data_IF_616446592355
#
_entry.id   IF_616446592355
#
_cell.length_a   1.000
_cell.length_b   1.000
_cell.length_c   1.000
_cell.angle_alpha   90.00
_cell.angle_beta   90.00
_cell.angle_gamma   90.00
#
_symmetry.space_group_name_H-M   'P 1'
#
loop_
_entity.id
_entity.type
_entity.pdbx_description
1 polymer ?
#
# COMPACT_ATOMS: atom_id res chain seq x y z
N UNK A 1 32.99 7.93 3.46
CA UNK A 1 31.51 8.10 4.02
C UNK A 1 30.43 7.59 2.98
N UNK A 2 29.70 6.61 2.89
CA UNK A 2 28.56 6.70 2.04
C UNK A 2 27.45 8.08 2.73
N UNK A 3 27.08 8.47 1.96
CA UNK A 3 26.06 9.26 1.98
C UNK A 3 25.00 8.62 2.02
N UNK A 4 23.77 8.62 2.65
CA UNK A 4 22.65 7.72 2.67
C UNK A 4 21.75 9.04 2.63
N UNK A 5 20.84 8.73 1.69
CA UNK A 5 19.45 9.72 1.76
C UNK A 5 17.92 8.70 1.79
N UNK A 6 17.38 9.41 2.33
CA UNK A 6 15.54 8.58 2.14
C UNK A 6 15.42 8.62 0.96
N UNK A 7 14.33 8.04 0.20
CA UNK A 7 13.79 7.84 -1.03
C UNK A 7 12.29 7.46 -1.23
N UNK A 8 11.80 7.86 -0.84
CA UNK A 8 10.28 7.75 -1.06
C UNK A 8 9.56 7.50 -2.47
N UNK A 9 9.23 6.12 -1.97
CA UNK A 9 8.37 5.22 -3.02
C UNK A 9 7.11 5.05 -3.41
N UNK A 10 6.02 5.89 -4.39
CA UNK A 10 4.88 5.85 -4.27
C UNK A 10 4.95 4.88 -5.38
N UNK A 11 4.36 3.95 -5.11
CA UNK A 11 3.21 2.15 -6.13
C UNK A 11 1.88 2.55 -5.31
N UNK A 12 1.32 1.72 -6.75
CA UNK A 12 -0.17 0.92 -6.59
C UNK A 12 -0.13 -0.28 -6.82
N UNK A 13 -0.55 -1.06 -6.23
CA UNK A 13 -0.74 -2.71 -6.11
C UNK A 13 -1.58 -2.98 -6.91
N UNK A 14 -1.55 -4.16 -7.68
CA UNK A 14 -2.49 -4.64 -8.47
C UNK A 14 -3.27 -5.76 -8.11
N UNK A 15 -4.40 -6.01 -7.69
CA UNK A 15 -4.98 -7.29 -7.10
C UNK A 15 -6.23 -8.03 -8.18
N UNK A 16 -5.91 -9.07 -8.51
CA UNK A 16 -6.87 -9.97 -8.70
C UNK A 16 -7.98 -10.16 -7.97
N UNK A 17 -9.63 -9.80 -7.84
CA UNK A 17 -10.23 -9.94 -7.03
C UNK A 17 -11.34 -11.10 -8.03
N UNK A 18 -12.07 -11.72 -7.24
CA UNK A 18 -13.18 -12.94 -7.62
C UNK A 18 -14.23 -12.47 -7.00
N UNK A 19 -15.51 -12.26 -7.47
CA UNK A 19 -16.89 -12.48 -6.70
C UNK A 19 -17.72 -13.72 -7.73
N UNK A 20 -18.27 -14.03 -6.76
CA UNK A 20 -19.54 -14.82 -7.63
C UNK A 20 -20.97 -14.39 -6.80
N UNK A 21 -21.85 -14.36 -7.66
CA UNK A 21 -22.62 -13.63 -7.17
C UNK A 21 -24.42 -14.52 -8.17
N UNK A 22 -25.17 -14.20 -7.21
CA UNK A 22 -26.34 -15.28 -7.38
C UNK A 22 -26.87 -14.41 -8.41
N UNK A 23 -27.69 -14.48 -9.37
CA UNK A 23 -28.70 -13.34 -9.97
C UNK A 23 -29.76 -14.06 -10.79
N UNK A 24 -31.01 -13.20 -11.21
CA UNK A 24 -31.90 -13.78 -11.97
C UNK A 24 -31.70 -14.14 -13.52
N UNK A 25 -31.76 -15.69 -13.58
CA UNK A 25 -31.40 -16.04 -14.81
C UNK A 25 -31.36 -15.17 -16.15
N UNK A 26 -32.55 -14.22 -16.13
CA UNK A 26 -32.17 -13.52 -17.35
C UNK A 26 -32.02 -12.31 -17.47
N UNK A 27 -30.98 -11.55 -16.06
CA UNK A 27 -30.49 -10.78 -15.75
C UNK A 27 -28.98 -11.01 -15.16
N UNK A 28 -28.21 -11.96 -15.88
CA UNK A 28 -27.09 -11.83 -15.40
C UNK A 28 -26.07 -10.36 -15.37
N UNK A 29 -26.58 -9.75 -16.13
CA UNK A 29 -25.69 -8.76 -15.80
C UNK A 29 -25.52 -7.47 -14.52
N UNK A 30 -27.02 -7.79 -13.74
CA UNK A 30 -26.68 -7.36 -12.33
C UNK A 30 -25.56 -7.97 -11.39
N UNK A 31 -25.07 -8.80 -12.35
CA UNK A 31 -24.01 -9.21 -11.63
C UNK A 31 -22.39 -8.25 -10.89
N UNK A 32 -22.68 -7.59 -12.14
CA UNK A 32 -22.00 -6.57 -12.13
C UNK A 32 -22.11 -5.21 -11.52
N UNK A 33 -23.28 -4.87 -11.58
CA UNK A 33 -23.42 -3.87 -10.45
C UNK A 33 -23.31 -3.71 -8.83
N UNK A 34 -23.53 -5.22 -8.71
CA UNK A 34 -23.45 -5.96 -6.88
C UNK A 34 -21.92 -6.23 -6.94
N UNK A 35 -21.13 -5.98 -7.88
CA UNK A 35 -19.76 -6.03 -7.65
C UNK A 35 -19.51 -4.54 -7.54
N UNK A 36 -19.72 -3.70 -8.53
CA UNK A 36 -19.49 -1.89 -8.62
C UNK A 36 -19.72 -1.56 -7.41
N UNK A 37 -20.61 -1.26 -6.95
CA UNK A 37 -22.21 -1.18 -5.58
C UNK A 37 -20.89 -1.98 -4.41
N UNK A 38 -19.76 -2.54 -4.31
CA UNK A 38 -19.42 -3.04 -2.99
C UNK A 38 -20.60 -3.47 -2.59
N UNK A 39 -21.01 -4.48 -2.86
CA UNK A 39 -22.26 -5.09 -2.09
C UNK A 39 -22.05 -6.86 -2.53
N UNK A 40 -20.84 -6.81 -2.80
CA UNK A 40 -19.91 -8.23 -3.14
C UNK A 40 -19.25 -8.77 -2.38
N UNK A 41 -19.18 -9.95 -2.14
CA UNK A 41 -17.81 -10.61 -0.88
C UNK A 41 -17.04 -10.86 -2.34
N UNK A 42 -15.50 -11.04 -1.00
CA UNK A 42 -14.36 -11.09 -2.29
C UNK A 42 -14.11 -12.70 -1.63
N UNK A 43 -14.34 -13.67 -2.79
CA UNK A 43 -13.37 -14.66 -2.38
C UNK A 43 -12.23 -15.78 -2.18
N UNK A 44 -11.48 -14.71 -3.11
CA UNK A 44 -10.05 -14.66 -3.66
C UNK A 44 -9.69 -13.40 -4.39
N UNK A 45 -8.30 -13.03 -3.91
CA UNK A 45 -7.48 -12.00 -3.91
C UNK A 45 -5.91 -12.68 -4.35
N UNK A 46 -5.51 -12.19 -5.16
CA UNK A 46 -4.28 -12.15 -5.58
C UNK A 46 -3.76 -10.95 -6.48
N UNK A 47 -1.98 -10.67 -5.44
CA UNK A 47 -1.56 -9.96 -5.61
C UNK A 47 -0.79 -9.74 -7.34
N UNK A 48 -1.33 -9.11 -8.27
CA UNK A 48 -0.43 -9.73 -9.86
C UNK A 48 0.68 -8.60 -9.81
N UNK A 49 1.10 -7.42 -9.25
CA UNK A 49 1.85 -6.81 -10.10
C UNK A 49 1.90 -5.25 -8.95
N UNK A 50 3.08 -4.11 -9.38
CA UNK A 50 2.73 -3.17 -8.78
C UNK A 50 3.41 -1.73 -9.81
N UNK A 51 2.50 -0.83 -10.07
CA UNK A 51 3.21 -0.02 -11.00
C UNK A 51 3.63 1.01 -9.60
N UNK A 52 5.20 1.48 -10.07
CA UNK A 52 6.03 2.64 -9.61
C UNK A 52 5.14 4.46 -10.09
N UNK A 53 4.90 4.46 -9.34
CA UNK A 53 4.13 6.36 -9.96
C UNK A 53 4.87 7.03 -9.84
N UNK A 54 5.83 7.10 -8.36
CA UNK A 54 7.27 8.44 -8.70
C UNK A 54 7.83 8.07 -7.56
N UNK A 55 9.02 8.37 -7.22
CA UNK A 55 10.35 8.31 -6.50
C UNK A 55 10.87 9.65 -6.69
N UNK A 56 11.35 9.91 -5.37
CA UNK A 56 11.79 11.75 -4.64
C UNK A 56 12.91 11.17 -3.65
N UNK A 57 14.23 11.55 -3.67
CA UNK A 57 15.02 11.55 -2.49
C UNK A 57 14.60 12.80 -1.96
N UNK A 58 14.40 12.65 -0.14
CA UNK A 58 13.96 13.43 0.44
C UNK A 58 15.08 13.60 2.04
N UNK A 59 14.88 14.82 2.84
CA UNK A 59 15.29 14.72 4.11
C UNK A 59 14.83 14.03 5.08
N UNK A 60 15.60 13.22 5.88
CA UNK A 60 14.97 13.08 7.05
C UNK A 60 13.66 13.49 8.20
N UNK A 61 13.49 14.68 7.87
CA UNK A 61 12.87 15.91 8.32
C UNK A 61 11.22 15.56 7.52
N UNK A 62 11.62 15.63 6.34
CA UNK A 62 10.38 15.45 5.29
C UNK A 62 9.72 14.06 5.23
N UNK A 63 10.81 13.13 5.67
CA UNK A 63 9.98 11.91 4.98
C UNK A 63 9.34 11.47 6.84
N UNK A 64 9.97 12.13 7.99
CA UNK A 64 9.09 11.83 9.00
C UNK A 64 7.46 12.39 9.39
N UNK A 65 7.47 13.40 8.50
CA UNK A 65 6.32 14.31 7.96
C UNK A 65 5.37 13.59 7.40
N UNK A 66 5.90 13.42 6.50
CA UNK A 66 4.89 11.82 5.61
C UNK A 66 4.61 11.15 6.11
N UNK A 67 5.05 10.20 7.34
CA UNK A 67 4.70 8.97 8.44
C UNK A 67 4.31 9.05 9.02
N UNK A 68 4.65 10.88 10.04
CA UNK A 68 3.01 11.41 10.67
C UNK A 68 1.86 11.80 10.02
N UNK A 69 1.55 12.28 8.53
CA UNK A 69 0.39 12.22 8.08
C UNK A 69 -0.48 10.90 7.47
N UNK A 70 0.76 9.87 7.28
CA UNK A 70 -0.15 7.83 6.77
C UNK A 70 -0.60 7.95 7.89
N UNK A 71 0.38 8.00 9.60
CA UNK A 71 0.69 6.72 10.60
C UNK A 71 0.31 7.80 11.80
N UNK A 72 -0.67 8.58 12.07
CA UNK A 72 -1.22 9.32 13.48
C UNK A 72 -1.02 8.49 14.14
N UNK A 73 -1.18 7.62 14.38
CA UNK A 73 -1.71 6.96 15.80
C UNK A 73 0.40 6.82 15.83
N UNK A 74 1.52 6.71 15.74
CA UNK A 74 2.86 6.74 15.73
C UNK A 74 3.24 8.32 15.60
N UNK A 75 2.50 9.18 15.89
CA UNK A 75 2.56 10.60 16.29
C UNK A 75 3.44 11.57 16.87
N UNK A 76 3.20 10.71 18.23
CA UNK A 76 4.07 10.65 19.65
C UNK A 76 5.41 9.92 19.72
N UNK A 77 5.50 8.95 18.49
CA UNK A 77 6.62 8.36 18.86
C UNK A 77 8.47 9.22 18.24
N UNK A 78 9.19 8.78 18.63
CA UNK A 78 10.95 9.87 18.84
C UNK A 78 10.67 9.00 17.27
N UNK A 79 11.86 10.08 17.04
CA UNK A 79 12.40 9.62 15.65
C UNK A 79 12.83 7.92 15.06
N UNK A 80 13.49 7.54 16.00
CA UNK A 80 14.06 6.28 15.63
C UNK A 80 12.98 5.65 15.79
N UNK A 81 12.16 5.48 16.68
CA UNK A 81 10.73 4.47 16.66
C UNK A 81 10.17 4.59 15.34
N UNK A 82 10.07 5.69 15.25
CA UNK A 82 9.19 5.78 13.71
C UNK A 82 9.74 5.51 12.55
N UNK A 83 10.86 5.61 12.41
CA UNK A 83 12.11 5.23 11.25
C UNK A 83 12.22 3.29 11.47
N UNK A 84 12.76 3.08 12.73
CA UNK A 84 12.52 1.63 12.69
C UNK A 84 11.14 1.12 12.34
N UNK A 85 10.06 1.51 12.85
CA UNK A 85 8.78 0.45 12.67
C UNK A 85 8.49 1.11 10.89
N UNK A 86 8.38 2.18 10.23
CA UNK A 86 7.85 2.21 8.99
C UNK A 86 8.81 2.43 7.82
N UNK A 87 10.31 2.85 8.39
CA UNK A 87 11.29 2.97 7.26
C UNK A 87 12.34 1.54 7.31
N UNK A 88 12.36 1.28 5.63
CA UNK A 88 13.74 0.68 5.41
C UNK A 88 14.93 0.97 5.01
N UNK A 89 15.67 0.38 5.75
CA UNK A 89 17.57 1.01 5.51
C UNK A 89 18.21 -0.16 4.75
N UNK A 90 18.72 0.32 3.87
CA UNK A 90 18.76 -1.02 2.50
C UNK A 90 20.04 -1.82 3.16
N UNK A 91 20.95 -1.40 4.07
CA UNK A 91 21.65 -1.91 4.21
C UNK A 91 21.65 -3.13 5.74
N UNK A 92 20.46 -2.83 6.33
CA UNK A 92 19.77 -3.61 7.30
C UNK A 92 19.00 -4.41 6.87
N UNK A 93 18.55 -4.97 5.83
CA UNK A 93 17.55 -5.67 5.12
C UNK A 93 18.79 -7.55 4.71
N UNK A 94 18.48 -8.13 5.71
CA UNK A 94 18.98 -9.32 5.44
C UNK A 94 18.70 -10.10 4.15
N UNK A 95 19.79 -10.38 3.84
CA UNK A 95 20.01 -11.70 2.74
C UNK A 95 19.67 -13.25 2.94
N UNK A 96 18.86 -13.60 2.90
CA UNK A 96 18.66 -15.19 3.46
C UNK A 96 19.24 -15.90 1.96
#
# INVERSE_FOLDING_TARGET
>A
MSNKVWVMVECVSIFRMRYMVETPAEHPEYALDTVTMNEAKEFSQEHIGENIMSHRVMSEEEALKFCDEDNGYGKDWDSDQKINAFFTREDEQVVL
#
